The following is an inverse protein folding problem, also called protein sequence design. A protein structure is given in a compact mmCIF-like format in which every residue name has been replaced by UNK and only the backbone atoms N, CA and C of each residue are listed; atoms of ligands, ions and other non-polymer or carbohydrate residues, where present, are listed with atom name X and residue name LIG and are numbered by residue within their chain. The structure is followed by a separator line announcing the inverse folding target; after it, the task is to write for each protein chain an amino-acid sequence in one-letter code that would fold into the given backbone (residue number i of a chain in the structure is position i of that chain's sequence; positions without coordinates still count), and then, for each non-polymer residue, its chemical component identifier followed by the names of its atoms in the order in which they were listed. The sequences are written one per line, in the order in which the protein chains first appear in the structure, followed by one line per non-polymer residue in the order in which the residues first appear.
data_IF_721581698303
#
_entry.id   IF_721581698303
#
_cell.length_a   1.000
_cell.length_b   1.000
_cell.length_c   1.000
_cell.angle_alpha   90.00
_cell.angle_beta   90.00
_cell.angle_gamma   90.00
#
_symmetry.space_group_name_H-M   'P 1'
#
loop_
_entity.id
_entity.type
_entity.pdbx_description
1 polymer ?
#
# COMPACT_ATOMS: atom_id res chain seq x y z
N UNK A 1 -0.79 -19.94 34.89
CA UNK A 1 0.22 -18.38 34.66
C UNK A 1 0.08 -17.57 33.33
N UNK A 2 -1.46 -17.03 33.78
CA UNK A 2 -1.31 -16.09 32.49
C UNK A 2 -0.65 -14.98 31.92
N UNK A 3 -0.24 -15.71 30.79
CA UNK A 3 1.29 -15.03 29.91
C UNK A 3 0.84 -13.55 29.54
N UNK A 4 1.89 -12.52 29.77
CA UNK A 4 1.53 -11.30 29.63
C UNK A 4 0.95 -10.32 29.10
N UNK A 5 -0.18 -10.07 29.82
CA UNK A 5 -1.50 -9.70 29.23
C UNK A 5 -1.15 -8.57 27.84
N UNK A 6 -2.09 -8.41 26.94
CA UNK A 6 -1.91 -8.08 25.82
C UNK A 6 -1.83 -6.87 25.99
N UNK A 7 -1.91 -6.15 27.09
CA UNK A 7 -1.35 -4.89 27.53
C UNK A 7 0.25 -4.26 27.28
N UNK A 8 1.08 -5.32 27.86
CA UNK A 8 2.35 -5.47 27.97
C UNK A 8 2.91 -5.28 26.82
N UNK A 9 2.27 -6.26 25.48
CA UNK A 9 3.11 -6.35 24.65
C UNK A 9 2.67 -4.90 23.73
N UNK A 10 1.54 -3.79 23.86
CA UNK A 10 1.46 -2.90 23.57
C UNK A 10 2.09 -1.53 23.88
N UNK A 11 2.82 -1.77 24.76
CA UNK A 11 3.79 -1.02 25.34
C UNK A 11 4.97 -1.02 25.31
N UNK A 12 5.36 -3.36 24.70
CA UNK A 12 6.54 -3.25 24.49
C UNK A 12 7.21 -2.28 22.94
N UNK A 13 5.45 -2.42 22.22
CA UNK A 13 5.88 -2.13 20.76
C UNK A 13 6.31 -0.78 20.83
N UNK A 14 5.34 -0.14 21.44
CA UNK A 14 5.52 1.64 21.77
C UNK A 14 7.15 1.71 22.35
N UNK A 15 7.84 1.50 23.25
CA UNK A 15 8.96 1.62 23.68
C UNK A 15 10.18 0.69 22.36
N UNK A 16 9.84 -0.06 21.40
CA UNK A 16 10.95 0.13 20.37
C UNK A 16 10.67 0.57 19.49
N UNK A 17 9.52 0.96 18.96
CA UNK A 17 9.13 2.00 18.07
C UNK A 17 9.94 3.75 18.60
N UNK A 18 10.05 3.88 19.84
CA UNK A 18 10.58 4.92 20.56
C UNK A 18 12.16 4.82 20.16
N UNK A 19 12.70 3.90 20.73
CA UNK A 19 14.25 3.46 21.04
C UNK A 19 14.31 3.52 19.14
N UNK A 20 14.37 2.87 18.35
CA UNK A 20 14.48 2.67 16.87
C UNK A 20 14.00 3.66 16.09
N UNK A 21 12.93 4.58 16.64
CA UNK A 21 12.39 5.30 15.80
C UNK A 21 11.06 4.94 14.60
N UNK A 22 10.35 5.50 14.43
CA UNK A 22 9.35 5.38 13.25
C UNK A 22 9.86 5.49 11.47
N UNK A 23 11.01 6.15 11.46
CA UNK A 23 11.84 5.92 9.86
C UNK A 23 12.55 4.86 10.04
N UNK A 24 13.08 4.38 10.78
CA UNK A 24 13.90 2.89 10.74
C UNK A 24 13.27 1.80 10.15
N UNK A 25 11.72 1.31 11.99
CA UNK A 25 10.73 0.29 11.71
C UNK A 25 9.92 0.54 9.86
N UNK A 26 9.46 2.01 9.74
CA UNK A 26 9.02 2.18 8.61
C UNK A 26 9.61 1.92 7.07
N UNK A 27 10.85 1.91 7.19
CA UNK A 27 11.58 1.54 5.75
C UNK A 27 11.28 0.08 5.84
N UNK A 28 11.98 -0.65 6.87
CA UNK A 28 12.09 -2.01 7.30
C UNK A 28 10.68 -2.85 6.78
N UNK A 29 9.92 -2.11 7.55
CA UNK A 29 8.52 -2.47 7.44
C UNK A 29 7.76 -2.50 6.54
N UNK A 30 8.72 -1.30 5.33
CA UNK A 30 7.89 -1.10 3.86
C UNK A 30 8.52 -1.95 2.87
N UNK A 31 9.88 -2.75 3.07
CA UNK A 31 10.59 -3.57 2.64
C UNK A 31 9.84 -4.99 2.38
N UNK A 32 9.74 -5.76 4.17
CA UNK A 32 9.03 -6.61 4.37
C UNK A 32 7.72 -6.52 3.80
N UNK A 33 7.16 -5.62 4.13
CA UNK A 33 5.80 -5.90 3.50
C UNK A 33 5.24 -5.90 1.72
N UNK A 34 6.07 -5.45 1.13
CA UNK A 34 6.49 -5.38 -0.31
C UNK A 34 6.96 -6.82 -0.35
N UNK A 35 7.84 -7.68 0.28
CA UNK A 35 8.24 -8.99 -0.09
C UNK A 35 7.17 -10.00 0.56
N UNK A 36 6.53 -9.60 1.25
CA UNK A 36 4.86 -10.08 2.18
C UNK A 36 3.80 -10.08 1.12
N UNK A 37 3.86 -8.99 0.76
CA UNK A 37 2.63 -8.67 -0.51
C UNK A 37 2.82 -9.67 -1.80
N UNK A 38 3.74 -9.57 -2.67
CA UNK A 38 4.53 -10.58 -3.68
C UNK A 38 4.00 -11.87 -3.06
N UNK A 39 4.42 -12.21 -2.08
CA UNK A 39 4.33 -13.74 -1.65
C UNK A 39 2.76 -14.03 -1.41
N UNK A 40 1.85 -12.94 -0.86
CA UNK A 40 0.71 -13.15 -0.77
C UNK A 40 0.02 -12.80 -1.92
N UNK A 41 0.41 -12.66 -2.90
CA UNK A 41 -0.06 -12.22 -4.04
C UNK A 41 -0.17 -13.25 -5.35
N UNK A 42 1.15 -13.80 -5.09
CA UNK A 42 1.45 -14.99 -6.00
C UNK A 42 0.64 -16.30 -5.08
N UNK A 43 0.78 -16.71 -3.24
CA UNK A 43 -0.44 -17.51 -3.58
C UNK A 43 -1.56 -17.62 -3.73
N UNK A 44 -1.85 -16.71 -3.63
CA UNK A 44 -3.46 -16.24 -4.12
C UNK A 44 -3.76 -15.96 -5.55
N UNK A 45 -3.09 -16.12 -6.52
CA UNK A 45 -2.82 -16.27 -8.12
C UNK A 45 -3.22 -17.69 -8.36
N UNK A 46 -3.36 -18.64 -7.50
CA UNK A 46 -3.54 -20.08 -7.04
C UNK A 46 -4.96 -20.27 -7.11
N UNK A 47 -5.63 -19.18 -6.52
CA UNK A 47 -6.72 -19.02 -6.46
C UNK A 47 -7.71 -17.66 -7.07
N UNK A 48 -8.95 -18.22 -8.04
CA UNK A 48 -9.56 -16.87 -8.49
C UNK A 48 -9.66 -15.83 -7.71
N UNK A 49 -8.96 -15.09 -7.47
CA UNK A 49 -9.61 -13.87 -6.71
C UNK A 49 -8.40 -12.51 -7.63
N UNK A 50 -8.94 -12.39 -8.84
CA UNK A 50 -8.96 -10.71 -9.69
C UNK A 50 -10.17 -10.02 -9.09
N UNK A 51 -10.14 -9.42 -8.06
CA UNK A 51 -10.85 -7.90 -7.66
C UNK A 51 -10.33 -7.07 -6.81
N UNK A 52 -8.99 -7.36 -6.27
CA UNK A 52 -8.58 -5.79 -5.47
C UNK A 52 -7.60 -5.21 -5.89
N UNK A 53 -6.94 -5.52 -7.46
CA UNK A 53 -6.40 -4.52 -7.99
C UNK A 53 -6.94 -3.51 -8.76
N UNK A 54 -8.75 -3.53 -9.08
CA UNK A 54 -8.90 -2.41 -10.32
C UNK A 54 -9.58 -1.50 -9.57
N UNK A 55 -9.70 -1.22 -7.95
CA UNK A 55 -10.13 0.00 -7.64
C UNK A 55 -9.34 1.27 -6.99
N UNK A 56 -8.06 0.83 -7.58
CA UNK A 56 -6.98 2.14 -7.32
C UNK A 56 -6.61 2.74 -9.31
N UNK A 57 -7.08 1.94 -9.81
CA UNK A 57 -6.65 2.34 -10.99
C UNK A 57 -8.03 3.48 -11.40
N UNK A 58 -9.14 3.49 -11.24
CA UNK A 58 -10.12 4.14 -11.59
C UNK A 58 -10.11 5.58 -11.66
N UNK A 59 -9.39 5.81 -10.22
CA UNK A 59 -9.51 7.49 -9.84
C UNK A 59 -8.73 8.05 -10.88
N UNK A 60 -7.76 8.06 -11.46
CA UNK A 60 -7.33 9.07 -12.82
C UNK A 60 -7.65 8.23 -14.12
N UNK A 61 -9.23 9.43 -14.38
CA UNK A 61 -9.82 9.35 -15.57
C UNK A 61 -9.16 10.05 -16.21
N UNK A 62 -8.70 9.86 -17.70
CA UNK A 62 -8.10 10.82 -18.45
C UNK A 62 -8.53 12.13 -19.39
N UNK A 63 -8.69 13.09 -18.48
CA UNK A 63 -9.11 14.08 -18.70
C UNK A 63 -8.12 15.17 -18.94
N UNK A 64 -7.39 14.64 -20.06
CA UNK A 64 -6.16 15.55 -20.51
C UNK A 64 -6.24 15.28 -22.46
N UNK A 65 -7.18 15.06 -23.15
CA UNK A 65 -7.63 15.07 -24.83
C UNK A 65 -9.11 15.83 -24.74
N UNK A 66 -9.68 16.83 -24.61
CA UNK A 66 -10.91 17.18 -24.96
C UNK A 66 -11.34 18.51 -25.24
N UNK A 67 -9.76 19.21 -25.82
CA UNK A 67 -9.29 20.69 -25.96
C UNK A 67 -8.98 20.94 -27.25
N UNK A 68 -8.24 20.39 -27.65
CA UNK A 68 -7.47 20.88 -29.02
C UNK A 68 -8.22 20.19 -30.64
N UNK A 69 -9.76 20.77 -30.46
CA UNK A 69 -10.38 20.91 -31.78
C UNK A 69 -11.16 21.73 -32.00
N UNK A 70 -11.10 23.33 -31.84
CA UNK A 70 -11.44 24.35 -31.81
C UNK A 70 -9.85 25.65 -32.35
N UNK A 71 -10.10 25.85 -33.44
CA UNK A 71 -9.30 27.40 -34.21
C UNK A 71 -8.33 26.97 -34.60
N UNK A 72 -7.94 26.63 -35.54
CA UNK A 72 -6.24 26.84 -36.92
C UNK A 72 -7.54 26.63 -38.08
N UNK A 73 -8.28 27.19 -38.94
CA UNK A 73 -7.71 29.16 -39.87
C UNK A 73 -7.42 28.20 -41.32
N UNK A 74 -8.45 28.63 -42.24
CA UNK A 74 -7.92 29.70 -43.16
C UNK A 74 -6.60 30.04 -43.82
N UNK A 75 -6.86 29.30 -44.81
CA UNK A 75 -6.77 30.02 -46.51
C UNK A 75 -6.52 28.78 -47.43
#
# INVERSE_FOLDING_TARGET
MGGLSIWHWLIVLAVVLLLFGTGRVGNLMGELGKGMKAFKNNIADDQPAKDASMLEQQTRAPEANAGQKAGQGKV
#
